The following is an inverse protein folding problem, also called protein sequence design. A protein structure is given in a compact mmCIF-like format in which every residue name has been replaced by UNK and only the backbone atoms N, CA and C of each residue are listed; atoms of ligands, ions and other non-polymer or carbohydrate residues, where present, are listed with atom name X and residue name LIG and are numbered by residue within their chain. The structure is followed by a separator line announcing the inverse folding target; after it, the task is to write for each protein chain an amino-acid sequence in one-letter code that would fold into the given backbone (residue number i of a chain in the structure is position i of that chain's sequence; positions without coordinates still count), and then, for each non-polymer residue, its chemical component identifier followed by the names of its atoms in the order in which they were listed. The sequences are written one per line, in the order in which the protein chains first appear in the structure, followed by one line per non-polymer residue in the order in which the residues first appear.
data_IF_411757862637
#
_entry.id   IF_411757862637
#
_cell.length_a   1.000
_cell.length_b   1.000
_cell.length_c   1.000
_cell.angle_alpha   90.00
_cell.angle_beta   90.00
_cell.angle_gamma   90.00
#
_symmetry.space_group_name_H-M   'P 1'
#
loop_
_entity.id
_entity.type
_entity.pdbx_description
1 polymer ?
#
# COMPACT_ATOMS: atom_id res chain seq x y z
N UNK A 1 7.05 27.43 -1.68
CA UNK A 1 8.28 27.89 -1.64
C UNK A 1 8.89 26.09 -1.68
N UNK A 2 8.40 24.97 -0.73
CA UNK A 2 9.22 23.80 -1.08
C UNK A 2 8.05 22.77 -1.87
N UNK A 3 6.63 23.26 -1.61
CA UNK A 3 5.69 22.61 -3.12
C UNK A 3 6.35 22.86 -4.10
N UNK A 4 6.74 23.77 -4.50
CA UNK A 4 6.99 24.53 -6.18
C UNK A 4 8.84 23.42 -6.42
N UNK A 5 9.52 23.40 -5.36
CA UNK A 5 10.66 22.32 -5.67
C UNK A 5 10.43 21.02 -5.75
N UNK A 6 9.54 20.32 -5.30
CA UNK A 6 8.99 19.11 -5.00
C UNK A 6 7.93 18.79 -6.57
N UNK A 7 7.42 19.62 -7.27
CA UNK A 7 6.93 19.57 -8.48
C UNK A 7 8.22 19.76 -9.51
N UNK A 8 8.86 20.71 -9.20
CA UNK A 8 10.21 20.61 -10.21
C UNK A 8 11.13 19.45 -10.16
N UNK A 9 10.91 18.59 -9.10
CA UNK A 9 12.23 17.79 -9.15
C UNK A 9 11.04 16.22 -9.64
N UNK A 10 9.89 15.64 -9.68
CA UNK A 10 9.08 15.31 -10.33
C UNK A 10 8.85 15.84 -11.90
N UNK A 11 9.21 16.58 -12.29
CA UNK A 11 8.70 16.91 -13.56
C UNK A 11 10.14 16.46 -14.38
N UNK A 12 11.33 16.84 -13.56
CA UNK A 12 12.69 16.77 -14.35
C UNK A 12 12.64 14.81 -13.92
N UNK A 13 12.37 14.55 -12.93
CA UNK A 13 12.57 12.65 -12.95
C UNK A 13 11.77 12.01 -14.49
N UNK A 14 10.25 13.17 -14.56
CA UNK A 14 9.69 12.75 -15.91
C UNK A 14 10.07 12.92 -17.33
N UNK A 15 10.65 14.19 -17.41
CA UNK A 15 11.70 14.69 -18.16
C UNK A 15 13.19 13.42 -18.71
N UNK A 16 13.88 13.48 -17.50
CA UNK A 16 14.83 12.52 -17.93
C UNK A 16 14.40 10.53 -18.00
N UNK A 17 13.06 9.91 -17.49
CA UNK A 17 12.81 8.84 -17.88
C UNK A 17 12.18 8.91 -19.17
N UNK A 18 11.52 10.11 -19.92
CA UNK A 18 11.20 10.03 -21.15
C UNK A 18 12.76 10.59 -21.95
N UNK A 19 13.33 10.77 -21.75
CA UNK A 19 14.46 10.91 -22.65
C UNK A 19 15.23 9.61 -22.60
N UNK A 20 15.25 8.95 -21.40
CA UNK A 20 15.78 7.26 -21.44
C UNK A 20 15.16 6.79 -22.68
N UNK A 21 13.73 6.55 -22.17
CA UNK A 21 12.91 5.55 -23.50
C UNK A 21 12.73 6.24 -24.45
N UNK A 22 13.56 7.72 -25.00
CA UNK A 22 13.60 7.40 -26.94
C UNK A 22 15.18 7.21 -26.72
N UNK A 23 16.02 7.21 -26.12
CA UNK A 23 17.15 6.57 -26.28
C UNK A 23 17.16 5.47 -26.31
N UNK A 24 16.62 4.46 -25.55
CA UNK A 24 17.07 3.04 -25.11
C UNK A 24 16.03 2.15 -26.04
N UNK A 25 14.92 2.83 -26.22
CA UNK A 25 13.90 2.14 -27.00
C UNK A 25 12.84 1.78 -25.83
N UNK A 26 13.28 1.77 -24.56
CA UNK A 26 12.52 1.07 -23.36
C UNK A 26 11.11 1.96 -22.97
N UNK A 27 9.87 0.96 -23.78
CA UNK A 27 8.91 1.94 -23.78
C UNK A 27 7.96 1.65 -22.15
N UNK A 28 8.70 0.81 -21.62
CA UNK A 28 7.56 0.27 -20.20
C UNK A 28 8.16 1.13 -19.30
N UNK A 29 9.57 2.00 -19.18
CA UNK A 29 10.01 3.15 -18.12
C UNK A 29 8.52 4.42 -17.79
N UNK A 30 7.77 4.47 -18.92
CA UNK A 30 7.04 5.69 -18.53
C UNK A 30 5.55 4.91 -18.81
N UNK A 31 5.25 3.78 -19.19
CA UNK A 31 4.20 2.98 -19.70
C UNK A 31 3.04 2.94 -18.27
N UNK A 32 1.82 3.09 -18.54
CA UNK A 32 0.27 3.29 -18.02
C UNK A 32 0.71 2.06 -16.76
N UNK A 33 0.87 0.44 -17.58
CA UNK A 33 1.14 -0.40 -16.80
C UNK A 33 2.49 -0.51 -15.50
N UNK A 34 3.05 0.31 -15.81
CA UNK A 34 4.43 0.86 -14.69
C UNK A 34 4.10 1.53 -13.80
N UNK A 35 3.33 2.34 -14.03
CA UNK A 35 2.73 3.93 -12.77
C UNK A 35 2.08 2.74 -12.32
N UNK A 36 0.63 2.02 -12.49
CA UNK A 36 0.01 1.65 -11.92
C UNK A 36 0.24 0.67 -11.13
N UNK A 37 1.24 -0.20 -11.66
CA UNK A 37 1.80 -1.16 -11.02
C UNK A 37 2.70 -0.90 -9.57
N UNK A 38 4.16 0.07 -10.29
CA UNK A 38 4.12 1.29 -8.43
C UNK A 38 3.20 1.92 -8.07
N UNK A 39 2.10 1.96 -8.69
CA UNK A 39 1.30 2.56 -7.22
C UNK A 39 0.42 1.71 -5.93
N UNK A 40 0.37 0.21 -6.76
CA UNK A 40 -0.22 -0.77 -6.08
C UNK A 40 0.81 -1.03 -5.06
N UNK A 41 1.85 -1.20 -5.62
CA UNK A 41 3.17 -1.75 -4.85
C UNK A 41 3.88 -0.77 -3.45
N UNK A 42 3.38 0.17 -3.79
CA UNK A 42 3.63 1.58 -2.61
C UNK A 42 2.09 1.20 -1.59
N UNK A 43 1.17 0.88 -1.65
CA UNK A 43 -0.13 0.86 -0.64
C UNK A 43 0.49 0.03 0.24
N UNK A 44 0.65 -0.75 0.44
CA UNK A 44 1.52 -2.06 1.75
C UNK A 44 2.65 -0.90 2.45
N UNK A 45 3.56 -0.62 1.32
CA UNK A 45 4.58 0.40 2.56
C UNK A 45 4.05 1.69 2.50
N UNK A 46 3.28 2.09 2.32
CA UNK A 46 2.85 3.34 2.96
C UNK A 46 1.90 3.67 4.07
N UNK A 47 0.85 2.28 3.88
CA UNK A 47 0.10 1.87 5.02
C UNK A 47 0.85 1.36 6.74
N UNK A 48 2.52 0.89 6.03
CA UNK A 48 3.11 0.31 7.02
C UNK A 48 4.02 1.50 7.69
N UNK A 49 4.27 2.34 6.63
CA UNK A 49 5.12 3.74 7.06
C UNK A 49 4.49 4.50 8.32
N UNK A 50 2.54 4.41 7.99
CA UNK A 50 1.70 4.93 8.81
C UNK A 50 1.69 4.74 9.98
N UNK A 51 1.61 3.49 10.18
CA UNK A 51 1.30 2.08 11.61
C UNK A 51 2.22 2.80 12.07
N UNK A 52 3.93 3.22 11.46
CA UNK A 52 5.35 2.89 12.11
C UNK A 52 5.21 4.39 12.20
N UNK A 53 4.59 5.86 11.36
CA UNK A 53 4.77 7.10 12.37
C UNK A 53 3.83 7.00 13.66
N UNK A 54 2.73 6.64 13.75
CA UNK A 54 2.07 6.44 14.75
C UNK A 54 3.15 6.15 16.09
N UNK A 55 3.17 4.80 16.04
CA UNK A 55 4.05 4.05 17.01
C UNK A 55 5.11 4.98 16.96
N UNK A 56 6.24 5.78 16.41
CA UNK A 56 7.43 6.57 16.69
C UNK A 56 6.86 7.66 17.21
N UNK A 57 5.60 8.11 16.98
CA UNK A 57 5.06 9.49 17.56
C UNK A 57 4.61 9.47 19.18
N UNK A 58 4.89 8.04 19.56
CA UNK A 58 4.24 7.86 20.83
C UNK A 58 5.51 7.10 21.39
N UNK A 59 6.41 7.33 21.02
CA UNK A 59 8.16 6.99 21.59
C UNK A 59 8.24 5.55 21.59
N UNK A 60 7.45 5.07 21.15
CA UNK A 60 8.12 3.12 20.71
C UNK A 60 8.05 2.96 19.47
N UNK A 61 9.43 2.70 19.48
CA UNK A 61 9.99 2.03 17.69
C UNK A 61 9.43 0.56 17.56
N UNK A 62 8.68 1.00 16.82
CA UNK A 62 8.28 -0.56 15.74
C UNK A 62 8.89 -1.05 14.74
N UNK A 63 9.85 -2.06 14.68
CA UNK A 63 10.70 -2.75 13.88
C UNK A 63 10.00 -3.67 13.41
N UNK A 64 8.65 -4.81 14.30
CA UNK A 64 7.98 -5.78 14.19
C UNK A 64 7.14 -5.30 13.16
N UNK A 65 6.73 -4.47 12.02
CA UNK A 65 5.84 -3.92 11.21
C UNK A 65 5.96 -5.04 10.18
N UNK A 66 6.89 -5.52 9.67
CA UNK A 66 7.16 -6.71 8.25
C UNK A 66 6.34 -7.80 8.98
N UNK A 67 6.54 -8.32 10.33
CA UNK A 67 5.74 -9.67 11.04
C UNK A 67 4.54 -9.64 11.22
N UNK A 68 3.99 -7.89 11.36
CA UNK A 68 2.76 -7.90 11.70
C UNK A 68 2.06 -8.03 10.02
N UNK A 69 2.72 -7.30 8.86
CA UNK A 69 2.08 -7.49 7.30
C UNK A 69 2.21 -8.80 7.06
N UNK A 70 3.12 -9.76 7.48
CA UNK A 70 3.56 -11.04 6.91
C UNK A 70 1.64 -12.34 7.61
N UNK A 71 1.57 -11.45 8.85
CA UNK A 71 0.56 -12.19 9.76
C UNK A 71 -0.65 -11.53 8.97
N UNK A 72 -0.99 -10.78 8.98
CA UNK A 72 -2.16 -9.64 8.09
C UNK A 72 -2.49 -10.42 6.25
N UNK A 73 -1.06 -10.79 5.94
CA UNK A 73 -1.31 -10.79 4.52
C UNK A 73 -1.96 -12.43 4.28
N UNK A 74 -1.33 -13.47 5.15
CA UNK A 74 -1.57 -14.83 5.37
C UNK A 74 -3.07 -14.63 5.73
N UNK A 75 -3.44 -13.96 6.78
CA UNK A 75 -4.96 -13.97 7.38
C UNK A 75 -5.98 -13.86 6.39
N UNK A 76 -5.68 -12.58 5.50
CA UNK A 76 -5.99 -12.63 4.59
C UNK A 76 -6.00 -13.15 2.96
N UNK A 77 -5.38 -13.43 2.68
CA UNK A 77 -5.43 -14.73 1.40
C UNK A 77 -6.47 -15.76 2.48
N UNK A 78 -6.00 -16.41 3.62
CA UNK A 78 -6.96 -17.60 3.73
C UNK A 78 -8.32 -17.49 3.42
N UNK A 79 -8.65 -16.14 4.50
CA UNK A 79 -10.19 -15.99 4.71
C UNK A 79 -10.92 -15.28 3.40
N UNK A 80 -9.75 -14.78 2.92
CA UNK A 80 -10.32 -14.08 1.44
C UNK A 80 -11.02 -14.70 0.30
N UNK A 81 -9.81 -15.82 0.33
CA UNK A 81 -10.34 -16.91 -0.65
C UNK A 81 -11.55 -17.84 -0.61
N UNK A 82 -11.79 -18.09 1.05
CA UNK A 82 -12.76 -18.51 0.96
C UNK A 82 -14.38 -18.00 1.11
N UNK A 83 -13.75 -16.83 1.37
CA UNK A 83 -15.42 -15.44 1.67
C UNK A 83 -15.51 -14.40 1.09
N UNK A 84 -14.23 -13.93 0.04
CA UNK A 84 -14.06 -13.21 -0.74
C UNK A 84 -13.40 -11.30 0.12
N UNK A 85 -13.12 -10.70 -0.76
CA UNK A 85 -12.09 -10.06 -0.81
C UNK A 85 -12.44 -9.02 0.56
N UNK A 86 -13.36 -8.29 0.92
CA UNK A 86 -13.62 -7.69 2.15
C UNK A 86 -13.52 -8.27 3.14
N UNK A 87 -13.80 -9.70 3.52
CA UNK A 87 -13.46 -10.63 4.68
C UNK A 87 -12.08 -10.77 4.75
N UNK A 88 -11.47 -11.27 3.87
CA UNK A 88 -9.73 -11.12 3.84
C UNK A 88 -9.22 -9.88 4.20
N UNK A 89 -9.61 -8.86 3.51
CA UNK A 89 -9.27 -7.29 4.26
C UNK A 89 -9.56 -7.50 5.64
N UNK A 90 -10.83 -7.48 5.95
CA UNK A 90 -10.95 -7.49 7.57
C UNK A 90 -10.28 -8.82 8.38
N UNK A 91 -10.07 -9.80 7.90
CA UNK A 91 -8.93 -10.87 8.65
C UNK A 91 -7.43 -10.05 8.16
N UNK A 92 -7.07 -9.41 7.66
CA UNK A 92 -5.83 -8.93 7.78
C UNK A 92 -5.82 -7.82 8.63
N UNK A 93 -6.60 -7.03 8.49
CA UNK A 93 -6.99 -5.66 9.78
C UNK A 93 -6.49 -6.32 11.11
N UNK A 94 -7.23 -7.24 11.83
CA UNK A 94 -7.58 -7.87 12.68
C UNK A 94 -5.97 -8.75 13.05
N UNK A 95 -5.67 -9.86 12.01
CA UNK A 95 -4.33 -10.64 12.58
C UNK A 95 -3.16 -9.51 12.33
N UNK A 96 -2.99 -8.46 11.64
CA UNK A 96 -1.99 -7.81 11.96
C UNK A 96 -1.86 -6.98 13.09
N UNK A 97 -3.14 -6.50 14.11
CA UNK A 97 -3.48 -5.92 14.52
C UNK A 97 -3.29 -6.92 16.05
N UNK A 98 -3.53 -7.64 16.15
CA UNK A 98 -3.07 -8.55 16.99
C UNK A 98 -1.60 -8.37 17.15
N UNK A 99 -0.52 -8.43 16.40
CA UNK A 99 0.98 -9.06 16.19
C UNK A 99 1.48 -7.45 16.97
N UNK A 100 0.59 -6.41 16.59
CA UNK A 100 1.10 -4.78 17.34
C UNK A 100 0.12 -4.78 18.55
N UNK A 101 -0.76 -5.46 18.67
CA UNK A 101 -0.71 -5.66 20.15
C UNK A 101 0.33 -6.45 21.52
N UNK A 102 0.61 -7.68 20.98
CA UNK A 102 1.65 -8.52 21.53
C UNK A 102 2.91 -7.51 21.66
N UNK A 103 2.77 -6.78 20.23
CA UNK A 103 4.73 -5.72 20.56
C UNK A 103 4.17 -4.75 21.68
N UNK A 104 2.97 -3.60 21.88
CA UNK A 104 2.37 -3.26 22.52
C UNK A 104 2.73 -3.51 23.95
N UNK A 105 2.43 -4.58 24.04
CA UNK A 105 1.79 -5.35 25.48
C UNK A 105 3.68 -5.61 26.05
N UNK A 106 4.42 -6.34 25.39
CA UNK A 106 5.58 -6.07 25.71
C UNK A 106 6.64 -4.89 25.32
N UNK A 107 6.07 -4.34 24.97
CA UNK A 107 6.96 -2.99 24.89
C UNK A 107 6.36 -1.81 26.20
N UNK A 108 5.19 -1.68 26.37
CA UNK A 108 4.89 -0.82 27.39
C UNK A 108 4.64 -1.58 28.43
N UNK A 109 4.29 -1.98 28.46
CA UNK A 109 3.70 -3.19 29.96
C UNK A 109 5.12 -4.11 30.77
N UNK A 110 5.59 -4.55 29.76
CA UNK A 110 6.81 -5.47 30.65
C UNK A 110 7.83 -4.70 30.24
N UNK A 111 7.80 -3.68 29.33
CA UNK A 111 9.10 -2.85 29.39
C UNK A 111 10.60 -3.44 28.48
N UNK A 112 10.07 -4.41 27.92
CA UNK A 112 10.99 -5.26 26.79
C UNK A 112 11.72 -4.29 25.97
N UNK A 113 12.73 -3.82 25.58
CA UNK A 113 13.34 -3.20 24.17
C UNK A 113 12.50 -3.46 23.00
N UNK A 114 12.38 -2.39 22.22
CA UNK A 114 11.70 -2.00 21.31
C UNK A 114 12.10 -3.13 20.09
N UNK A 115 13.48 -2.96 19.83
CA UNK A 115 14.43 -3.51 19.13
C UNK A 115 14.26 -5.01 18.91
N UNK A 116 14.41 -5.51 20.27
CA UNK A 116 14.19 -7.07 20.91
C UNK A 116 13.03 -7.58 20.41
N UNK A 117 11.94 -6.95 20.78
CA UNK A 117 10.39 -7.35 20.78
C UNK A 117 10.20 -7.03 19.42
N UNK A 118 10.67 -6.01 18.34
CA UNK A 118 9.99 -6.29 16.82
C UNK A 118 10.83 -7.27 16.00
N UNK A 119 11.84 -7.37 16.28
CA UNK A 119 12.80 -8.60 15.39
C UNK A 119 12.02 -9.63 16.12
N UNK A 120 12.09 -10.49 17.24
CA UNK A 120 10.59 -11.36 17.89
C UNK A 120 9.49 -11.72 17.12
N UNK A 121 9.17 -10.72 17.17
CA UNK A 121 7.73 -10.70 15.80
C UNK A 121 8.03 -10.91 14.76
N UNK A 122 8.81 -10.27 14.20
CA UNK A 122 9.16 -10.90 12.66
C UNK A 122 9.54 -12.34 12.34
N UNK A 123 10.85 -12.90 13.42
CA UNK A 123 10.81 -13.97 13.27
C UNK A 123 9.33 -15.29 13.39
N UNK A 124 9.01 -14.87 14.86
CA UNK A 124 7.77 -15.81 15.03
C UNK A 124 6.81 -15.74 14.00
N UNK A 125 6.51 -14.58 12.98
CA UNK A 125 5.64 -14.25 12.73
C UNK A 125 5.38 -15.25 11.00
N UNK A 126 6.83 -15.06 10.31
CA UNK A 126 7.74 -15.84 9.64
C UNK A 126 7.67 -17.40 9.63
N UNK A 127 7.87 -17.91 11.23
CA UNK A 127 7.37 -19.12 11.62
C UNK A 127 6.10 -19.63 11.73
N UNK A 128 5.33 -18.95 12.46
CA UNK A 128 4.06 -19.22 12.65
C UNK A 128 2.67 -19.33 11.28
N UNK A 129 3.17 -18.63 10.25
CA UNK A 129 2.58 -18.40 8.93
C UNK A 129 2.71 -19.48 8.45
N UNK A 130 3.91 -19.75 7.92
CA UNK A 130 4.40 -21.12 7.39
C UNK A 130 3.99 -22.14 8.28
N UNK A 131 3.90 -22.08 9.40
CA UNK A 131 3.31 -23.63 10.42
C UNK A 131 1.74 -23.49 9.82
N UNK A 132 1.29 -22.53 9.78
CA UNK A 132 -0.40 -22.41 9.81
C UNK A 132 -0.96 -22.60 8.21
N UNK A 133 0.23 -22.28 7.12
CA UNK A 133 -0.26 -22.90 6.08
C UNK A 133 -0.15 -23.99 5.49
N UNK A 134 1.09 -25.14 6.15
CA UNK A 134 1.06 -26.05 6.05
C UNK A 134 0.13 -27.21 6.55
N UNK A 135 -1.03 -26.61 7.60
CA UNK A 135 -1.72 -27.18 8.33
C UNK A 135 -2.79 -26.90 7.57
N UNK A 136 -3.61 -25.79 7.10
CA UNK A 136 -4.63 -25.73 6.73
C UNK A 136 -4.68 -25.33 5.25
N UNK A 137 -3.50 -25.71 4.17
CA UNK A 137 -4.02 -25.83 2.84
C UNK A 137 -3.50 -27.76 2.78
N UNK A 138 -4.09 -28.54 3.53
CA UNK A 138 -3.09 -29.92 3.53
C UNK A 138 -3.97 -30.43 2.15
N UNK A 139 -5.08 -30.17 1.56
CA UNK A 139 -6.14 -31.40 0.74
C UNK A 139 -5.78 -30.87 -1.06
N UNK A 140 -4.36 -30.24 -1.41
CA UNK A 140 -4.32 -30.32 -2.39
C UNK A 140 -4.51 -28.92 -3.36
N UNK A 141 -5.53 -28.52 -3.24
CA UNK A 141 -6.35 -27.51 -3.60
C UNK A 141 -5.03 -26.09 -4.29
N UNK A 142 -4.01 -26.00 -3.18
CA UNK A 142 -3.25 -25.31 -3.33
C UNK A 142 -1.87 -24.96 -4.02
N UNK A 143 -1.09 -24.59 -4.99
CA UNK A 143 0.06 -24.52 -6.10
C UNK A 143 1.23 -24.65 -4.93
N UNK A 144 0.77 -24.82 -3.62
CA UNK A 144 2.45 -24.76 -1.90
C UNK A 144 1.63 -23.98 -0.85
N UNK A 145 2.64 -24.20 0.20
CA UNK A 145 2.84 -23.43 1.43
C UNK A 145 2.84 -21.75 1.12
N UNK A 146 3.77 -21.77 0.25
CA UNK A 146 3.70 -19.96 -0.35
C UNK A 146 2.74 -19.49 -1.08
N UNK A 147 1.78 -19.75 -1.63
CA UNK A 147 1.23 -19.35 -2.57
C UNK A 147 -0.22 -19.36 -2.08
N UNK A 148 -0.99 -18.48 -2.01
CA UNK A 148 -2.56 -18.45 -2.15
C UNK A 148 -3.46 -19.15 -2.74
N UNK A 149 -4.89 -19.48 -3.01
CA UNK A 149 -5.36 -19.35 -3.93
C UNK A 149 -5.83 -18.02 -4.46
N UNK A 150 -6.46 -17.64 -5.90
CA UNK A 150 -7.35 -16.61 -6.34
C UNK A 150 -8.18 -15.88 -5.31
N UNK A 151 -7.66 -15.07 -4.81
CA UNK A 151 -8.76 -13.89 -4.49
C UNK A 151 -9.58 -13.22 -5.63
N UNK A 152 -11.26 -12.95 -5.41
CA UNK A 152 -11.89 -12.21 -6.35
C UNK A 152 -11.26 -10.45 -6.33
N UNK A 153 -11.02 -9.86 -7.83
CA UNK A 153 -10.31 -8.50 -7.28
C UNK A 153 -11.85 -7.87 -6.52
N UNK A 154 -10.92 -6.52 -6.37
CA UNK A 154 -11.96 -5.13 -5.40
C UNK A 154 -12.06 -4.83 -7.04
N UNK A 155 -13.40 -4.22 -7.33
CA UNK A 155 -13.23 -3.50 -8.37
C UNK A 155 -12.50 -2.02 -8.90
N UNK A 156 -12.05 -1.80 -9.56
CA UNK A 156 -11.17 -0.83 -9.94
C UNK A 156 -12.18 -0.02 -11.17
N UNK A 157 -11.95 1.37 -10.46
CA UNK A 157 -12.37 2.38 -11.63
C UNK A 157 -11.34 3.35 -11.56
N UNK A 158 -11.57 4.03 -13.07
CA UNK A 158 -10.55 5.18 -13.02
C UNK A 158 -10.78 6.60 -12.77
N UNK A 159 -10.59 7.46 -12.46
CA UNK A 159 -11.19 8.70 -12.14
C UNK A 159 -11.96 9.42 -13.53
N UNK A 160 -13.33 9.87 -12.97
CA UNK A 160 -14.02 10.47 -14.23
C UNK A 160 -13.32 11.41 -14.95
N UNK A 161 -13.30 11.26 -16.21
CA UNK A 161 -12.65 12.35 -17.12
C UNK A 161 -11.35 12.25 -17.26
N UNK A 162 -10.65 11.82 -16.17
CA UNK A 162 -9.32 11.82 -16.60
C UNK A 162 -8.94 11.04 -16.94
N UNK A 163 -8.77 9.84 -16.63
CA UNK A 163 -8.89 8.11 -16.82
C UNK A 163 -9.73 7.27 -17.65
N UNK A 164 -11.10 7.82 -17.42
CA UNK A 164 -12.23 6.63 -17.96
C UNK A 164 -12.57 6.36 -16.85
N UNK A 165 -13.70 4.88 -16.82
CA UNK A 165 -14.31 4.45 -16.44
C UNK A 165 -15.65 4.81 -16.43
N UNK A 166 -16.54 3.34 -16.05
CA UNK A 166 -18.44 3.19 -15.14
C UNK A 166 -18.47 3.42 -14.41
N UNK A 167 -19.69 5.01 -14.64
CA UNK A 167 -19.76 4.88 -13.06
C UNK A 167 -21.69 5.31 -13.76
N UNK A 168 -22.44 4.30 -12.92
CA UNK A 168 -23.57 4.52 -13.16
C UNK A 168 -24.73 4.39 -14.77
N UNK A 169 -23.75 3.37 -15.22
CA UNK A 169 -24.00 3.60 -16.44
C UNK A 169 -23.30 4.48 -17.63
N UNK A 170 -22.90 5.50 -17.37
CA UNK A 170 -21.99 6.80 -17.97
C UNK A 170 -20.51 6.37 -18.26
N UNK A 171 -20.43 5.85 -19.46
CA UNK A 171 -19.09 5.93 -19.67
C UNK A 171 -18.02 7.11 -19.13
N UNK A 172 -17.29 7.56 -18.75
CA UNK A 172 -16.14 8.88 -18.69
C UNK A 172 -15.59 8.79 -19.89
N UNK A 173 -15.19 9.70 -20.39
CA UNK A 173 -13.97 9.87 -21.67
C UNK A 173 -12.75 9.72 -20.66
N UNK A 174 -11.75 9.19 -21.36
CA UNK A 174 -10.33 9.32 -20.90
C UNK A 174 -9.56 9.98 -21.93
N UNK A 175 -9.45 11.06 -21.22
CA UNK A 175 -8.33 12.32 -21.49
C UNK A 175 -7.04 12.10 -21.70
N UNK A 176 -6.43 11.29 -20.26
CA UNK A 176 -5.05 11.05 -20.56
C UNK A 176 -4.91 9.91 -21.40
N UNK A 177 -5.62 8.86 -21.45
CA UNK A 177 -5.33 7.91 -22.64
C UNK A 177 -5.30 8.58 -23.96
N UNK A 178 -6.41 9.55 -24.26
CA UNK A 178 -6.18 10.36 -25.46
C UNK A 178 -4.41 11.03 -26.23
N UNK A 179 -3.93 11.80 -24.99
CA UNK A 179 -3.15 12.42 -24.83
C UNK A 179 -1.77 11.17 -25.03
N UNK A 180 -2.04 10.49 -24.20
CA UNK A 180 -1.13 9.44 -23.90
C UNK A 180 -0.57 8.74 -25.77
N UNK A 181 -1.40 8.38 -26.52
CA UNK A 181 -1.64 8.21 -27.18
C UNK A 181 -1.41 9.39 -28.76
N UNK A 182 -0.87 10.41 -28.53
CA UNK A 182 -0.62 11.29 -29.38
C UNK A 182 1.19 10.97 -29.95
N UNK A 183 1.50 9.92 -29.00
CA UNK A 183 3.48 9.92 -28.70
C UNK A 183 4.21 11.26 -28.77
N UNK A 184 4.08 12.34 -28.11
CA UNK A 184 4.37 13.51 -28.21
C UNK A 184 5.29 13.31 -27.05
N UNK A 185 6.78 13.69 -27.71
CA UNK A 185 7.68 13.65 -26.29
C UNK A 185 7.55 14.32 -24.83
N UNK A 186 7.76 13.95 -23.84
CA UNK A 186 7.41 14.26 -22.41
C UNK A 186 5.86 14.13 -22.21
N UNK A 187 5.13 14.92 -22.87
CA UNK A 187 3.28 14.86 -22.57
C UNK A 187 2.88 13.75 -22.92
N UNK A 188 3.27 12.83 -23.74
CA UNK A 188 2.30 11.35 -23.94
C UNK A 188 3.30 11.10 -22.88
N UNK A 189 4.44 10.63 -22.40
CA UNK A 189 4.83 9.85 -20.88
C UNK A 189 4.16 10.64 -19.77
N UNK A 190 4.20 11.88 -19.34
CA UNK A 190 3.68 12.35 -18.62
C UNK A 190 2.21 11.91 -18.40
N UNK A 191 1.33 11.98 -19.32
CA UNK A 191 0.06 11.75 -19.92
C UNK A 191 -0.09 10.00 -19.49
N UNK A 192 0.93 9.26 -19.78
CA UNK A 192 0.77 7.44 -20.13
C UNK A 192 0.90 7.40 -17.58
N UNK A 193 1.50 8.08 -17.08
CA UNK A 193 2.11 7.86 -16.12
C UNK A 193 0.86 8.44 -15.01
N UNK A 194 0.05 9.73 -15.41
CA UNK A 194 -0.37 10.14 -14.59
C UNK A 194 -1.98 9.30 -14.79
N UNK A 195 -1.86 8.71 -15.96
CA UNK A 195 -3.38 7.76 -16.27
C UNK A 195 -2.98 6.44 -16.04
N UNK A 196 -1.41 5.78 -15.08
CA UNK A 196 -1.55 4.89 -14.63
C UNK A 196 -1.41 5.10 -12.98
N UNK A 197 -1.52 6.32 -12.64
CA UNK A 197 -1.71 6.75 -11.07
C UNK A 197 -3.49 6.63 -10.74
N UNK A 198 -4.50 6.97 -12.09
CA UNK A 198 -5.86 7.53 -12.13
C UNK A 198 -6.47 6.36 -12.47
N UNK A 199 -5.90 5.57 -13.59
CA UNK A 199 -6.97 4.76 -14.03
C UNK A 199 -7.59 3.23 -13.71
N UNK A 200 -6.96 2.51 -12.72
CA UNK A 200 -6.66 1.44 -12.50
C UNK A 200 -6.66 1.68 -10.72
N UNK A 201 -7.79 2.39 -10.23
CA UNK A 201 -7.11 2.51 -8.57
C UNK A 201 -8.41 1.73 -8.08
N UNK A 202 -8.03 0.71 -7.27
CA UNK A 202 -9.07 0.03 -6.27
C UNK A 202 -9.62 1.09 -5.12
N UNK A 203 -11.19 0.59 -4.38
CA UNK A 203 -11.25 1.13 -3.50
C UNK A 203 -10.14 1.32 -2.34
N UNK A 204 -9.83 0.05 -2.01
CA UNK A 204 -8.42 0.39 -1.17
C UNK A 204 -7.53 0.89 -1.09
N UNK A 205 -7.37 1.23 -2.40
CA UNK A 205 -5.73 1.86 -2.78
C UNK A 205 -6.44 3.44 -2.64
N UNK A 206 -7.71 3.60 -2.78
CA UNK A 206 -8.51 5.36 -2.50
C UNK A 206 -8.04 5.26 -0.74
N UNK A 207 -8.71 4.31 -0.32
CA UNK A 207 -8.68 4.49 1.22
C UNK A 207 -7.66 4.46 1.50
N UNK A 208 -6.49 3.69 1.46
CA UNK A 208 -5.34 3.81 1.81
C UNK A 208 -4.38 5.48 1.45
N UNK A 209 -4.74 5.88 0.74
CA UNK A 209 -4.54 7.40 0.12
C UNK A 209 -4.74 8.40 1.01
N UNK A 210 -6.31 8.12 0.93
CA UNK A 210 -7.14 8.90 1.96
C UNK A 210 -6.64 9.10 3.76
N UNK A 211 -5.35 7.99 4.07
CA UNK A 211 -5.14 7.80 5.31
C UNK A 211 -4.36 8.57 5.46
N UNK A 212 -3.34 9.45 4.58
CA UNK A 212 -2.22 9.78 4.73
C UNK A 212 -2.38 11.32 5.27
N UNK A 213 -3.72 12.09 4.72
CA UNK A 213 -3.98 13.47 5.33
C UNK A 213 -4.82 13.51 6.41
N UNK A 214 -5.83 12.41 6.79
CA UNK A 214 -6.33 12.05 7.68
C UNK A 214 -5.60 11.80 8.93
N UNK A 215 -4.08 10.51 8.96
CA UNK A 215 -2.87 10.33 9.94
C UNK A 215 -2.33 12.23 10.34
N UNK A 216 -2.15 12.58 9.16
CA UNK A 216 -1.59 14.25 9.63
C UNK A 216 -2.87 14.84 10.02
N UNK A 217 -3.83 14.86 10.28
CA UNK A 217 -5.06 15.71 10.94
C UNK A 217 -5.14 14.83 12.42
N UNK A 218 -4.82 13.57 12.36
CA UNK A 218 -5.39 13.09 13.83
C UNK A 218 -4.27 13.38 14.76
N UNK A 219 -2.46 13.55 13.79
CA UNK A 219 -1.25 13.59 14.95
C UNK A 219 -1.31 14.92 15.04
N UNK A 220 -1.43 16.10 13.87
CA UNK A 220 -1.47 17.23 14.34
C UNK A 220 -2.35 18.39 14.63
N UNK A 221 -3.58 17.83 14.19
CA UNK A 221 -5.05 18.97 14.70
C UNK A 221 -5.63 18.27 15.59
N UNK A 222 -5.62 17.25 16.34
CA UNK A 222 -6.48 16.41 17.57
C UNK A 222 -6.17 16.44 18.83
N UNK A 223 -6.59 17.04 19.72
CA UNK A 223 -6.14 16.28 20.96
C UNK A 223 -5.67 15.12 21.56
N UNK A 224 -6.15 13.88 20.82
CA UNK A 224 -5.40 12.47 20.68
C UNK A 224 -3.90 12.70 20.11
N UNK A 225 -3.74 13.43 19.08
CA UNK A 225 -2.25 13.14 18.68
C UNK A 225 -1.13 14.35 19.62
N UNK A 226 -1.84 15.08 19.84
CA UNK A 226 -1.47 16.07 21.00
C UNK A 226 -0.68 15.10 22.21
N UNK A 227 -1.64 14.53 22.97
CA UNK A 227 -1.19 13.40 23.80
C UNK A 227 -0.27 12.21 23.20
N UNK A 228 -0.55 11.69 22.10
CA UNK A 228 0.40 10.83 21.67
C UNK A 228 1.86 11.35 21.45
N UNK A 229 2.05 12.42 20.92
CA UNK A 229 3.47 13.08 20.91
C UNK A 229 3.87 13.54 22.16
N UNK A 230 3.24 14.28 23.43
CA UNK A 230 3.69 14.27 24.19
C UNK A 230 3.93 13.16 25.11
N UNK A 231 3.54 11.73 24.98
CA UNK A 231 4.14 10.58 25.71
C UNK A 231 5.20 9.98 25.02
N UNK A 232 5.66 10.64 24.20
CA UNK A 232 6.99 10.29 23.23
C UNK A 232 7.95 11.20 23.30
N UNK A 233 8.00 12.18 24.30
CA UNK A 233 8.58 13.25 24.32
C UNK A 233 9.17 12.76 25.52
#
# INVERSE_FOLDING_TARGET
MKTMKLLRYAVMLVFVLASIRVITGASDLTSTGTASAALLLSVPIVLAALGGLFSERSGVVNIGLEGMMIMGAWAGGYIGSQHGPWAGLLAAMIFGSVGALVHAIATVSFGVDHVVSGVAINIIAAGLVRYLSTLMYKNGAWPGPSQSPGIETIPVNGLPVLSGGSYFGWKSPDLLGSIANLNWFFISDLASILRGLTGDVSYVTMVAIAFVPISYFILWRTAFGLRLRSAGE
#
